data_IF_583210045505
#
_entry.id   IF_583210045505
#
_cell.length_a   1.000
_cell.length_b   1.000
_cell.length_c   1.000
_cell.angle_alpha   90.00
_cell.angle_beta   90.00
_cell.angle_gamma   90.00
#
_symmetry.space_group_name_H-M   'P 1'
#
loop_
_entity.id
_entity.type
_entity.pdbx_description
1 polymer ?
#
# COMPACT_ATOMS: atom_id res chain seq x y z
N UNK A 1 -28.07 -11.40 -2.81
CA UNK A 1 -26.60 -11.88 -2.14
C UNK A 1 -25.66 -11.20 -2.09
N UNK A 2 -24.96 -11.05 -1.05
CA UNK A 2 -24.05 -9.74 -1.00
C UNK A 2 -22.56 -9.96 -1.75
N UNK A 3 -22.56 -8.82 -1.91
CA UNK A 3 -21.15 -7.97 -1.82
C UNK A 3 -20.24 -8.04 -2.86
N UNK A 4 -20.12 -7.28 -4.07
CA UNK A 4 -18.77 -7.06 -4.55
C UNK A 4 -17.94 -6.10 -3.62
N UNK A 5 -17.69 -6.04 -2.49
CA UNK A 5 -16.77 -5.42 -1.40
C UNK A 5 -15.65 -6.38 -1.19
N UNK A 6 -15.09 -7.13 -1.55
CA UNK A 6 -14.38 -8.12 -1.44
C UNK A 6 -13.04 -7.55 -2.61
N UNK A 7 -11.88 -6.90 -1.64
CA UNK A 7 -10.82 -6.52 -1.80
C UNK A 7 -9.81 -7.99 -2.28
N UNK A 8 -10.02 -8.91 -3.52
CA UNK A 8 -9.49 -9.55 -3.63
C UNK A 8 -8.48 -10.44 -3.02
N UNK A 9 -9.04 -11.46 -2.66
CA UNK A 9 -8.42 -12.41 -1.77
C UNK A 9 -6.64 -12.56 -2.44
N UNK A 10 -5.57 -11.84 -1.69
CA UNK A 10 -4.47 -11.70 -2.57
C UNK A 10 -3.78 -10.68 -2.30
N UNK A 11 -4.28 -9.52 -1.96
CA UNK A 11 -4.07 -8.59 -2.67
C UNK A 11 -3.57 -7.68 -0.77
N UNK A 12 -3.47 -8.30 0.40
CA UNK A 12 -3.45 -8.33 1.83
C UNK A 12 -1.95 -9.32 1.95
N UNK A 13 -0.87 -8.82 2.30
CA UNK A 13 0.06 -8.97 2.91
C UNK A 13 0.07 -9.96 4.58
N UNK A 14 0.77 -10.89 5.12
CA UNK A 14 0.55 -11.65 6.43
C UNK A 14 0.64 -10.10 7.20
N UNK A 15 1.00 -9.38 7.48
CA UNK A 15 1.18 -8.19 8.03
C UNK A 15 0.07 -7.21 7.81
N UNK A 16 -1.10 -7.78 7.15
CA UNK A 16 -2.65 -7.01 7.24
C UNK A 16 -2.36 -5.90 6.39
N UNK A 17 -1.28 -6.18 5.32
CA UNK A 17 -0.67 -4.53 4.31
C UNK A 17 -2.16 -4.91 3.11
N UNK A 18 -3.25 -3.92 2.99
CA UNK A 18 -3.78 -3.89 1.68
C UNK A 18 -4.30 -2.76 0.77
N UNK A 19 -5.11 -2.84 0.28
CA UNK A 19 -5.72 -1.35 -0.15
C UNK A 19 -6.46 -0.80 0.42
N UNK A 20 -6.54 0.67 0.48
CA UNK A 20 -6.77 1.39 1.46
C UNK A 20 -6.06 1.09 3.31
N UNK A 21 -5.33 0.31 3.14
CA UNK A 21 -4.35 0.83 4.51
C UNK A 21 -4.10 2.07 4.59
N UNK A 22 -3.82 2.48 5.41
CA UNK A 22 -2.97 3.85 6.14
C UNK A 22 -1.73 3.99 6.18
N UNK A 23 -1.63 5.14 5.42
CA UNK A 23 0.36 5.21 5.42
C UNK A 23 0.50 4.95 7.13
N UNK A 24 -0.12 5.01 8.47
CA UNK A 24 0.02 4.92 9.41
C UNK A 24 0.21 3.14 9.83
N UNK A 25 -0.25 3.64 9.21
CA UNK A 25 -0.53 1.06 9.52
C UNK A 25 0.59 1.19 8.96
N UNK A 26 0.74 1.11 7.33
CA UNK A 26 2.12 0.72 6.90
C UNK A 26 3.58 1.49 7.39
N UNK A 27 3.35 2.25 8.00
CA UNK A 27 5.01 2.56 8.70
C UNK A 27 4.97 1.16 10.14
N UNK A 28 3.84 0.92 10.96
CA UNK A 28 3.43 0.56 12.36
C UNK A 28 3.85 -0.89 11.54
N UNK A 29 3.96 -1.32 10.47
CA UNK A 29 4.18 -3.03 9.80
C UNK A 29 5.64 -2.94 9.54
N UNK A 30 5.70 -1.74 8.45
CA UNK A 30 6.92 -1.63 8.01
C UNK A 30 7.91 -0.49 8.34
N UNK A 31 8.48 -0.35 9.82
CA UNK A 31 9.44 0.49 10.06
C UNK A 31 10.65 1.00 9.04
N UNK A 32 11.03 -0.19 8.34
CA UNK A 32 11.76 0.37 7.22
C UNK A 32 11.40 1.11 6.09
N UNK A 33 10.09 1.07 6.01
CA UNK A 33 9.51 1.76 4.85
C UNK A 33 9.55 3.17 4.29
N UNK A 34 10.54 3.39 2.99
CA UNK A 34 10.29 4.81 2.74
C UNK A 34 9.51 5.14 1.52
N UNK A 35 9.04 6.25 2.04
CA UNK A 35 7.92 6.99 1.76
C UNK A 35 8.12 8.14 0.62
N UNK A 36 7.69 7.72 -0.65
CA UNK A 36 8.25 9.34 -1.59
C UNK A 36 6.69 10.21 -1.65
N UNK A 37 6.79 10.88 -1.34
CA UNK A 37 5.88 12.29 -1.64
C UNK A 37 5.87 12.50 -3.27
N UNK A 38 4.83 12.02 -3.75
CA UNK A 38 4.72 12.86 -5.15
C UNK A 38 4.12 14.07 -5.37
N UNK A 39 4.12 14.37 -6.68
CA UNK A 39 3.72 15.75 -6.93
C UNK A 39 2.13 16.13 -7.38
N UNK A 40 0.92 16.17 -6.38
CA UNK A 40 0.00 16.36 -7.38
C UNK A 40 -0.23 16.79 -8.88
N UNK A 41 -0.71 15.97 -9.50
CA UNK A 41 -0.78 15.59 -11.36
C UNK A 41 0.22 15.58 -11.97
N UNK A 42 1.82 15.13 -11.42
CA UNK A 42 2.55 14.41 -11.94
C UNK A 42 3.00 13.85 -11.68
N UNK A 43 3.01 12.83 -10.49
CA UNK A 43 3.81 11.96 -10.12
C UNK A 43 2.73 11.40 -8.69
N UNK A 44 2.57 10.10 -8.49
CA UNK A 44 1.69 9.59 -7.71
C UNK A 44 2.76 9.81 -6.53
N UNK A 45 1.91 9.61 -5.38
CA UNK A 45 2.77 9.09 -3.80
C UNK A 45 2.92 7.43 -3.95
N UNK A 46 4.25 7.16 -3.54
CA UNK A 46 4.37 6.02 -3.73
C UNK A 46 5.34 5.56 -2.18
N UNK A 47 5.10 4.45 -1.90
CA UNK A 47 6.17 3.36 -0.90
C UNK A 47 6.84 1.93 -1.37
N UNK A 48 8.11 1.98 -0.58
CA UNK A 48 8.84 1.22 -0.73
C UNK A 48 8.99 0.57 0.95
N UNK A 49 9.40 -1.02 0.70
CA UNK A 49 9.70 -1.67 1.65
C UNK A 49 10.81 -2.74 1.23
N UNK A 50 10.86 -3.06 0.08
CA UNK A 50 12.16 -3.89 -0.62
C UNK A 50 11.59 -4.37 -1.97
N UNK A 51 12.52 -4.90 -2.41
CA UNK A 51 12.63 -5.50 -4.30
C UNK A 51 11.26 -6.71 -4.20
N UNK A 52 10.50 -7.18 -2.74
CA UNK A 52 9.48 -8.10 -3.54
C UNK A 52 8.04 -6.90 -2.95
N UNK A 53 8.08 -5.57 -2.01
CA UNK A 53 7.06 -5.17 -1.67
C UNK A 53 7.20 -3.36 -1.86
N UNK A 54 6.34 -3.01 -2.94
CA UNK A 54 6.30 -1.85 -3.00
C UNK A 54 4.83 -1.27 -3.56
N UNK A 55 4.60 0.06 -3.98
CA UNK A 55 3.31 0.69 -4.06
C UNK A 55 2.87 2.13 -4.16
N UNK A 56 1.61 2.07 -4.85
CA UNK A 56 1.22 3.74 -5.21
C UNK A 56 0.22 3.86 -3.39
N UNK A 57 0.43 5.14 -3.37
CA UNK A 57 -0.61 6.09 -2.07
C UNK A 57 -1.08 7.02 -2.21
N UNK A 58 -2.33 7.33 -1.98
CA UNK A 58 -3.46 9.11 -2.22
C UNK A 58 -2.07 10.00 -1.76
N UNK A 59 -1.18 9.79 -0.93
CA UNK A 59 -0.48 11.06 -0.19
C UNK A 59 0.76 10.04 0.51
N UNK A 60 1.55 11.18 1.25
CA UNK A 60 2.12 10.59 2.01
C UNK A 60 1.56 11.01 3.73
N UNK A 61 0.93 11.82 3.88
CA UNK A 61 0.40 11.50 5.40
C UNK A 61 -0.16 10.10 5.57
N UNK A 62 -0.18 10.44 7.56
CA UNK A 62 -0.44 9.38 8.05
C UNK A 62 -2.03 8.96 7.97
N UNK A 63 -3.09 9.71 7.15
CA UNK A 63 -4.03 9.54 6.81
C UNK A 63 -4.36 9.47 5.20
N UNK A 64 -3.16 8.91 4.84
CA UNK A 64 -3.96 8.62 3.06
C UNK A 64 -3.09 7.13 3.64
N UNK A 65 -3.83 6.89 1.94
CA UNK A 65 -3.64 5.19 1.87
C UNK A 65 -3.23 4.96 0.42
N UNK A 66 -3.15 3.26 0.85
CA UNK A 66 -2.35 2.67 0.00
C UNK A 66 -3.43 2.37 -1.36
N UNK A 67 -3.18 2.57 -2.35
CA UNK A 67 -4.26 2.09 -4.01
C UNK A 67 -3.45 1.32 -4.70
N UNK A 68 -2.53 1.07 -4.80
CA UNK A 68 -1.47 -0.11 -5.52
C UNK A 68 -0.49 -0.58 -4.82
N UNK A 69 -0.39 -1.99 -5.30
CA UNK A 69 0.66 -2.64 -4.37
C UNK A 69 1.45 -3.49 -5.34
N UNK A 70 2.84 -3.29 -5.52
CA UNK A 70 3.56 -4.01 -6.52
C UNK A 70 4.18 -5.21 -6.12
N UNK A 71 3.87 -6.38 -6.31
CA UNK A 71 4.63 -7.47 -5.35
C UNK A 71 3.58 -7.94 -4.56
N UNK A 72 4.67 -8.48 -3.22
CA UNK A 72 4.07 -9.33 -1.90
C UNK A 72 4.22 -10.74 -2.01
N UNK A 73 4.25 -11.52 -0.91
CA UNK A 73 4.46 -12.84 -0.75
C UNK A 73 3.07 -13.90 -1.73
N UNK A 74 2.54 -13.50 -2.51
CA UNK A 74 1.58 -13.52 -3.22
C UNK A 74 1.73 -13.94 -4.71
N UNK A 75 2.42 -12.67 -5.35
CA UNK A 75 3.64 -12.69 -6.62
C UNK A 75 4.11 -13.43 -6.66
N UNK A 76 3.60 -14.29 -7.90
CA UNK A 76 4.21 -15.45 -8.25
C UNK A 76 3.68 -16.37 -8.93
#
# INVERSE_FOLDING_TARGET
VSGLGGQPAGLVTPEGLGLGTPVVDLRTAYPAVTINAGEEGLVESSFFVDDALAGLLTGATDTDSVTVIFGGPFCG
#
